data_IF_456315815102
#
_entry.id   IF_456315815102
#
_cell.length_a   1.000
_cell.length_b   1.000
_cell.length_c   1.000
_cell.angle_alpha   90.00
_cell.angle_beta   90.00
_cell.angle_gamma   90.00
#
_symmetry.space_group_name_H-M   'P 1'
#
loop_
_entity.id
_entity.type
_entity.pdbx_description
1 polymer ?
#
# COMPACT_ATOMS: atom_id res chain seq x y z
N UNK A 1 3.60 7.37 30.81
CA UNK A 1 4.53 7.62 29.96
C UNK A 1 4.27 7.70 28.35
N UNK A 2 4.41 9.50 28.13
CA UNK A 2 3.70 10.06 26.96
C UNK A 2 5.01 10.12 25.65
N UNK A 3 4.71 9.63 25.62
CA UNK A 3 5.76 9.08 23.91
C UNK A 3 5.44 10.80 22.50
N UNK A 4 6.43 11.46 22.64
CA UNK A 4 6.10 12.30 22.04
C UNK A 4 6.91 12.30 20.43
N UNK A 5 5.82 11.78 19.78
CA UNK A 5 6.56 11.57 18.23
C UNK A 5 6.80 12.19 16.92
N UNK A 6 7.67 12.44 16.42
CA UNK A 6 8.06 13.85 15.51
C UNK A 6 6.86 14.18 14.69
N UNK A 7 6.50 14.67 14.19
CA UNK A 7 5.13 15.14 13.31
C UNK A 7 5.96 14.82 11.91
N UNK A 8 4.80 14.34 11.04
CA UNK A 8 5.53 13.86 9.52
C UNK A 8 5.40 14.80 8.61
N UNK A 9 6.75 14.88 7.98
CA UNK A 9 7.15 15.96 6.78
C UNK A 9 6.70 14.89 5.55
N UNK A 10 6.17 14.63 5.18
CA UNK A 10 6.01 14.50 3.66
C UNK A 10 7.39 14.74 3.04
N UNK A 11 7.94 14.10 2.99
CA UNK A 11 9.63 14.05 1.59
C UNK A 11 9.54 12.69 1.00
N UNK A 12 9.70 13.01 -0.13
CA UNK A 12 9.95 11.89 -1.07
C UNK A 12 11.80 10.82 -0.39
N UNK A 13 11.38 9.59 -0.39
CA UNK A 13 12.63 8.38 -0.65
C UNK A 13 13.42 8.15 0.17
N UNK A 14 13.42 8.58 1.73
CA UNK A 14 13.97 7.51 3.00
C UNK A 14 13.20 7.38 4.14
N UNK A 15 12.82 6.47 4.05
CA UNK A 15 11.74 5.06 5.04
C UNK A 15 12.72 4.44 5.69
N UNK A 16 13.32 4.98 7.10
CA UNK A 16 13.82 3.68 7.80
C UNK A 16 13.30 3.83 9.48
N UNK A 17 13.48 5.36 9.89
CA UNK A 17 13.01 5.90 11.13
C UNK A 17 10.99 6.05 11.28
N UNK A 18 10.80 6.81 10.54
CA UNK A 18 9.62 7.50 10.50
C UNK A 18 8.06 6.61 10.29
N UNK A 19 8.56 5.37 9.89
CA UNK A 19 7.28 4.74 9.93
C UNK A 19 6.77 4.17 11.08
N UNK A 20 6.97 4.07 12.10
CA UNK A 20 6.43 3.56 13.41
C UNK A 20 5.85 4.93 14.19
N UNK A 21 6.26 5.97 14.06
CA UNK A 21 5.53 7.12 14.54
C UNK A 21 4.47 7.30 13.87
N UNK A 22 3.99 7.49 12.17
CA UNK A 22 2.71 7.47 11.01
C UNK A 22 1.78 6.70 11.82
N UNK A 23 2.84 5.08 12.07
CA UNK A 23 1.42 3.90 12.21
C UNK A 23 1.10 4.71 13.45
N UNK A 24 1.58 4.67 14.39
CA UNK A 24 0.86 5.26 15.89
C UNK A 24 -0.20 6.41 15.75
N UNK A 25 0.13 7.71 15.40
CA UNK A 25 -0.47 8.74 14.68
C UNK A 25 -2.09 8.43 14.20
N UNK A 26 -1.60 7.82 12.66
CA UNK A 26 -2.58 7.78 11.69
C UNK A 26 -3.97 6.70 12.64
N UNK A 27 -5.13 7.85 12.12
CA UNK A 27 -6.41 6.52 12.46
C UNK A 27 -6.73 5.52 11.10
N UNK A 28 -5.94 6.34 10.33
CA UNK A 28 -6.24 5.29 8.47
C UNK A 28 -4.66 5.18 7.95
N UNK A 29 -4.68 3.79 7.69
CA UNK A 29 -3.37 4.17 6.69
C UNK A 29 -3.77 3.04 5.39
N UNK A 30 -3.97 3.62 4.16
CA UNK A 30 -3.81 2.76 2.92
C UNK A 30 -2.36 2.95 2.34
N UNK A 31 -2.36 2.20 1.55
CA UNK A 31 -1.62 2.02 1.06
C UNK A 31 -1.50 1.89 -0.85
N UNK A 32 -0.38 2.36 -1.36
CA UNK A 32 -0.67 2.63 -3.22
C UNK A 32 0.77 1.96 -3.30
N UNK A 33 0.05 0.64 -3.88
CA UNK A 33 1.51 -0.04 -4.62
C UNK A 33 1.03 0.17 -6.37
N UNK A 34 2.61 0.26 -7.01
CA UNK A 34 3.09 0.37 -8.37
C UNK A 34 3.84 -1.23 -8.56
N UNK A 35 3.13 -2.37 -8.65
CA UNK A 35 3.55 -3.63 -8.81
C UNK A 35 4.16 -3.55 -10.13
N UNK A 36 5.63 -4.26 -10.27
CA UNK A 36 6.67 -3.80 -10.93
C UNK A 36 6.56 -5.80 -11.37
N UNK A 37 6.48 -5.77 -12.67
CA UNK A 37 6.88 -7.75 -12.98
C UNK A 37 8.13 -7.55 -14.12
N UNK A 38 8.51 -8.62 -13.71
CA UNK A 38 9.62 -9.45 -14.44
C UNK A 38 9.32 -9.35 -15.79
N UNK A 39 7.90 -9.12 -16.07
CA UNK A 39 7.78 -9.07 -17.58
C UNK A 39 7.66 -7.62 -18.15
N UNK A 40 8.25 -7.18 -17.64
CA UNK A 40 8.26 -4.99 -17.23
C UNK A 40 6.78 -4.77 -17.33
N UNK A 41 5.47 -5.83 -17.24
CA UNK A 41 4.22 -4.77 -16.83
C UNK A 41 3.92 -4.08 -15.61
N UNK A 42 3.43 -3.03 -15.37
CA UNK A 42 3.36 -2.19 -14.57
C UNK A 42 1.50 -2.68 -14.02
N UNK A 43 0.99 -3.42 -12.90
CA UNK A 43 0.10 -3.22 -11.83
C UNK A 43 -0.30 -2.34 -10.82
N UNK A 44 -1.25 -1.81 -11.39
CA UNK A 44 -1.21 -0.76 -9.57
C UNK A 44 -2.22 -1.19 -8.56
N UNK A 45 -2.49 -1.48 -7.70
CA UNK A 45 -2.83 -1.89 -6.44
C UNK A 45 -3.00 -1.01 -5.23
N UNK A 46 -3.93 -1.41 -4.16
CA UNK A 46 -4.41 -0.62 -3.45
C UNK A 46 -4.63 -1.40 -2.13
N UNK A 47 -4.35 -1.21 -0.72
CA UNK A 47 -5.08 -1.90 0.17
C UNK A 47 -4.90 -0.93 1.48
N UNK A 48 -6.27 -1.77 2.49
CA UNK A 48 -6.50 -0.65 3.74
C UNK A 48 -5.64 -1.49 4.46
N UNK A 49 -4.41 -0.94 5.12
CA UNK A 49 -3.46 -1.33 6.19
C UNK A 49 -4.17 -1.52 7.65
N UNK A 50 -4.74 -0.35 7.93
CA UNK A 50 -5.09 0.21 8.94
C UNK A 50 -6.23 1.02 9.08
N UNK A 51 -7.75 1.02 9.93
CA UNK A 51 -9.17 1.31 9.68
C UNK A 51 -9.44 1.20 11.26
N UNK A 52 -9.10 2.52 12.04
CA UNK A 52 -10.13 2.57 13.51
C UNK A 52 -11.67 2.60 13.76
N UNK A 53 -11.57 1.72 13.99
CA UNK A 53 -13.52 1.82 14.54
C UNK A 53 -13.93 1.19 13.34
N UNK A 54 -13.25 0.54 12.65
CA UNK A 54 -14.15 -0.35 11.41
C UNK A 54 -13.11 -2.16 11.58
N UNK A 55 -13.94 -2.85 11.20
CA UNK A 55 -13.31 -4.11 10.57
C UNK A 55 -12.95 -3.54 9.10
N UNK A 56 -11.97 -4.08 8.83
CA UNK A 56 -11.14 -4.12 7.55
C UNK A 56 -10.87 -5.37 7.10
N UNK A 57 -11.25 -5.64 5.54
CA UNK A 57 -10.96 -7.19 5.25
C UNK A 57 -9.44 -6.76 4.53
N UNK A 58 -8.34 -7.16 5.19
CA UNK A 58 -6.81 -7.17 4.25
C UNK A 58 -6.91 -7.73 3.22
N UNK A 59 -6.23 -7.03 1.88
CA UNK A 59 -6.49 -7.71 0.33
C UNK A 59 -5.57 -6.42 0.35
N UNK A 60 -4.62 -7.16 -0.84
CA UNK A 60 -4.28 -5.89 -2.21
C UNK A 60 -5.42 -6.67 -3.28
N UNK A 61 -6.26 -5.03 -3.67
CA UNK A 61 -6.78 -4.80 -4.89
C UNK A 61 -6.11 -4.11 -6.15
N UNK A 62 -6.73 -4.73 -7.31
CA UNK A 62 -6.24 -3.95 -8.66
C UNK A 62 -7.17 -2.67 -7.97
N UNK A 63 -6.24 -1.69 -8.56
CA UNK A 63 -6.22 -0.16 -8.82
C UNK A 63 -5.92 0.04 -10.21
N UNK A 64 -7.20 1.22 -10.86
CA UNK A 64 -6.75 1.72 -12.33
C UNK A 64 -6.75 3.01 -12.13
N UNK A 65 -6.80 3.62 -12.71
CA UNK A 65 -6.29 4.96 -12.87
C UNK A 65 -6.96 5.46 -14.95
N UNK A 66 -8.13 5.92 -14.76
CA UNK A 66 -8.88 5.98 -16.41
C UNK A 66 -9.29 7.10 -16.44
N UNK A 67 -8.53 7.61 -17.46
CA UNK A 67 -8.75 9.42 -18.52
C UNK A 67 -10.27 9.26 -18.04
N UNK A 68 -10.77 10.78 -17.52
CA UNK A 68 -11.92 11.25 -17.13
C UNK A 68 -12.87 10.92 -16.38
N UNK A 69 -12.40 9.84 -15.80
CA UNK A 69 -13.37 8.61 -14.48
C UNK A 69 -12.28 8.98 -13.20
N UNK A 70 -11.21 8.87 -13.31
CA UNK A 70 -10.16 8.96 -12.26
C UNK A 70 -9.91 7.85 -11.68
N UNK A 71 -10.25 7.36 -10.60
CA UNK A 71 -9.43 6.45 -9.93
C UNK A 71 -10.50 5.28 -9.75
N UNK A 72 -10.14 3.65 -9.98
CA UNK A 72 -11.76 2.91 -10.12
C UNK A 72 -10.84 1.84 -9.14
N UNK A 73 -11.12 1.60 -8.28
CA UNK A 73 -10.81 0.43 -7.65
C UNK A 73 -12.04 -0.81 -7.57
N UNK A 74 -11.23 -1.73 -7.98
CA UNK A 74 -12.02 -3.56 -8.16
C UNK A 74 -12.07 -4.22 -7.06
N UNK A 75 -12.71 -4.32 -6.18
CA UNK A 75 -12.77 -5.23 -4.42
C UNK A 75 -12.54 -6.54 -4.85
N UNK A 76 -13.15 -6.91 -6.15
CA UNK A 76 -13.04 -8.39 -5.78
C UNK A 76 -12.03 -9.24 -6.94
N UNK A 77 -11.31 -8.25 -7.26
CA UNK A 77 -9.94 -8.34 -8.20
C UNK A 77 -8.70 -8.46 -7.38
N UNK A 78 -8.36 -9.48 -6.68
CA UNK A 78 -6.89 -9.84 -6.04
C UNK A 78 -5.86 -9.54 -6.87
N UNK A 79 -4.99 -8.64 -6.30
CA UNK A 79 -3.53 -9.25 -6.98
C UNK A 79 -3.00 -9.98 -6.50
N UNK A 80 -3.23 -11.38 -6.63
CA UNK A 80 -2.55 -12.53 -6.45
C UNK A 80 -0.86 -12.89 -7.13
N UNK A 81 0.35 -12.91 -6.82
CA UNK A 81 1.32 -13.09 -7.10
C UNK A 81 1.32 -14.48 -8.56
N UNK A 82 1.29 -14.45 -9.37
CA UNK A 82 1.41 -15.76 -10.01
C UNK A 82 2.31 -16.62 -9.10
N UNK A 83 2.00 -18.04 -9.18
CA UNK A 83 2.80 -18.78 -8.13
C UNK A 83 3.82 -19.19 -9.46
N UNK A 84 4.24 -19.07 -10.44
CA UNK A 84 4.94 -19.59 -11.55
C UNK A 84 6.58 -18.89 -11.60
N UNK A 85 7.41 -18.28 -10.71
CA UNK A 85 8.58 -18.18 -11.17
C UNK A 85 9.24 -18.26 -9.40
N UNK A 86 9.78 -19.74 -9.03
CA UNK A 86 11.27 -19.73 -8.15
C UNK A 86 12.12 -18.61 -8.55
N UNK A 87 11.96 -17.30 -7.86
CA UNK A 87 13.23 -16.69 -7.66
C UNK A 87 13.76 -16.67 -6.66
N UNK A 88 15.31 -17.55 -6.50
CA UNK A 88 16.26 -17.72 -5.73
C UNK A 88 16.91 -15.95 -5.75
N UNK A 89 16.94 -15.11 -4.44
CA UNK A 89 17.61 -14.19 -4.31
C UNK A 89 19.29 -14.88 -4.25
N UNK A 90 19.94 -14.26 -4.36
CA UNK A 90 21.62 -14.31 -4.69
C UNK A 90 21.92 -13.47 -3.71
#
# INVERSE_FOLDING_TARGET
>A
MVKKVSSPSHIGTTFKEKGEAVSFLSDGIIVLYNVIYDTGKRDSAIEILKMRGTDIKRMIVELKIIQGKGLIINPNKILKKDKKINFKLT
#
